data_IF_305530340289
#
_entry.id   IF_305530340289
#
_cell.length_a   1.000
_cell.length_b   1.000
_cell.length_c   1.000
_cell.angle_alpha   90.00
_cell.angle_beta   90.00
_cell.angle_gamma   90.00
#
_symmetry.space_group_name_H-M   'P 1'
#
loop_
_entity.id
_entity.type
_entity.pdbx_description
1 polymer ?
#
# COMPACT_ATOMS: atom_id res chain seq x y z
N UNK A 1 30.06 -7.98 13.33
CA UNK A 1 29.07 -7.15 13.77
C UNK A 1 29.10 -6.40 12.13
N UNK A 2 30.12 -5.88 11.57
CA UNK A 2 30.40 -5.21 10.02
C UNK A 2 29.33 -6.52 9.05
N UNK A 3 29.84 -7.44 8.99
CA UNK A 3 29.25 -8.30 8.20
C UNK A 3 27.25 -8.19 8.01
N UNK A 4 27.09 -7.90 8.97
CA UNK A 4 25.36 -7.41 8.93
C UNK A 4 25.32 -6.59 8.42
N UNK A 5 25.83 -5.54 8.92
CA UNK A 5 26.26 -3.84 8.68
C UNK A 5 25.65 -4.05 7.19
N UNK A 6 26.95 -4.57 6.66
CA UNK A 6 27.29 -4.41 4.99
C UNK A 6 26.23 -5.20 4.06
N UNK A 7 25.65 -6.15 4.35
CA UNK A 7 24.40 -7.38 4.02
C UNK A 7 23.56 -6.23 4.13
N UNK A 8 22.72 -5.71 5.10
CA UNK A 8 21.44 -5.17 5.24
C UNK A 8 21.50 -3.85 4.42
N UNK A 9 22.65 -2.97 4.51
CA UNK A 9 23.07 -1.83 3.56
C UNK A 9 22.56 -2.53 1.85
N UNK A 10 23.27 -3.45 1.38
CA UNK A 10 23.14 -4.27 0.08
C UNK A 10 21.53 -4.56 0.25
N UNK A 11 21.04 -5.10 0.87
CA UNK A 11 19.67 -5.28 0.68
C UNK A 11 19.13 -4.21 0.60
N UNK A 12 19.03 -2.96 1.67
CA UNK A 12 18.50 -1.77 1.54
C UNK A 12 18.30 -0.78 0.37
N UNK A 13 19.82 -1.06 -0.74
CA UNK A 13 19.91 -0.22 -1.51
C UNK A 13 19.00 -0.62 -3.06
N UNK A 14 19.15 -2.51 -2.95
CA UNK A 14 18.35 -2.98 -3.94
C UNK A 14 17.26 -2.77 -3.34
N UNK A 15 16.38 -2.64 -2.49
CA UNK A 15 14.46 -2.26 -2.29
C UNK A 15 14.61 -1.10 -2.75
N UNK A 16 15.18 -0.24 -2.11
CA UNK A 16 15.03 1.23 -2.74
C UNK A 16 15.32 2.08 -3.64
N UNK A 17 16.29 1.37 -4.58
CA UNK A 17 16.57 1.66 -6.10
C UNK A 17 15.00 1.88 -6.75
N UNK A 18 15.27 3.00 -7.60
CA UNK A 18 14.08 3.43 -8.04
C UNK A 18 13.77 2.51 -9.64
N UNK A 19 12.89 1.09 -10.32
CA UNK A 19 13.00 0.84 -11.56
C UNK A 19 11.49 1.10 -12.15
N UNK A 20 11.29 0.70 -13.36
CA UNK A 20 10.31 1.38 -14.04
C UNK A 20 9.02 0.52 -13.48
N UNK A 21 9.35 -0.66 -12.66
CA UNK A 21 8.09 -1.07 -12.14
C UNK A 21 7.52 -0.80 -11.42
N UNK A 22 8.46 -0.34 -10.14
CA UNK A 22 8.55 0.54 -8.88
C UNK A 22 7.61 1.44 -9.29
N UNK A 23 8.41 2.40 -9.75
CA UNK A 23 7.79 3.42 -10.37
C UNK A 23 6.11 3.73 -10.99
N UNK A 24 5.55 2.15 -11.66
CA UNK A 24 4.31 1.96 -12.17
C UNK A 24 3.83 1.68 -11.14
N UNK A 25 4.15 1.23 -10.15
CA UNK A 25 3.05 0.76 -9.02
C UNK A 25 2.96 2.08 -8.36
N UNK A 26 3.91 2.39 -7.86
CA UNK A 26 4.42 4.03 -7.48
C UNK A 26 3.36 5.03 -7.43
N UNK A 27 2.68 5.03 -8.97
CA UNK A 27 2.37 6.08 -9.55
C UNK A 27 0.61 5.66 -9.66
N UNK A 28 0.60 4.56 -9.66
CA UNK A 28 -1.18 4.05 -9.76
C UNK A 28 -1.27 3.92 -7.73
N UNK A 29 -0.55 3.46 -6.71
CA UNK A 29 -0.50 3.85 -5.60
C UNK A 29 -0.88 5.21 -5.19
N UNK A 30 -0.03 6.10 -5.76
CA UNK A 30 0.27 7.68 -4.99
C UNK A 30 -1.73 8.42 -6.02
N UNK A 31 -1.66 7.48 -6.95
CA UNK A 31 -2.86 8.40 -7.64
C UNK A 31 -4.28 7.55 -6.74
N UNK A 32 -4.09 6.46 -6.03
CA UNK A 32 -5.37 6.59 -5.28
C UNK A 32 -5.42 7.35 -4.14
N UNK A 33 -3.79 7.33 -2.86
CA UNK A 33 -3.77 8.62 -2.05
C UNK A 33 -4.29 9.42 -2.48
N UNK A 34 -4.20 10.61 -3.45
CA UNK A 34 -4.47 12.08 -3.95
C UNK A 34 -6.18 12.09 -4.12
N UNK A 35 -6.48 10.66 -4.80
CA UNK A 35 -7.60 10.68 -5.54
C UNK A 35 -8.61 10.43 -3.98
N UNK A 36 -8.09 9.54 -2.99
CA UNK A 36 -9.10 9.59 -1.81
C UNK A 36 -9.03 10.20 -0.91
N UNK A 37 -8.05 11.31 -0.42
CA UNK A 37 -8.22 12.83 -0.36
C UNK A 37 -8.88 13.41 -0.40
N UNK A 38 -9.09 13.55 -2.14
CA UNK A 38 -9.59 14.46 -2.89
C UNK A 38 -11.52 14.43 -2.65
N UNK A 39 -11.08 13.00 -2.48
CA UNK A 39 -12.96 12.65 -2.56
C UNK A 39 -13.63 12.55 -1.00
N UNK A 40 -12.51 12.77 -0.23
CA UNK A 40 -12.96 13.01 1.19
C UNK A 40 -13.79 14.19 1.39
N UNK A 41 -13.37 15.06 0.20
CA UNK A 41 -14.67 16.11 0.29
C UNK A 41 -16.40 16.27 0.44
N UNK A 42 -16.49 14.84 -0.07
CA UNK A 42 -18.10 14.28 0.03
C UNK A 42 -18.37 14.27 1.46
N UNK A 43 -17.48 14.66 2.46
CA UNK A 43 -17.88 14.47 4.13
C UNK A 43 -18.00 15.94 4.20
N UNK A 44 -17.74 16.92 3.80
CA UNK A 44 -17.41 18.32 4.24
C UNK A 44 -17.73 19.47 3.37
N UNK A 45 -18.24 19.01 2.02
CA UNK A 45 -18.86 19.70 1.01
C UNK A 45 -20.19 20.46 1.66
N UNK A 46 -20.64 20.14 2.87
CA UNK A 46 -22.14 20.89 2.94
C UNK A 46 -21.51 22.26 3.90
N UNK A 47 -20.10 22.22 4.22
CA UNK A 47 -19.54 23.32 5.39
C UNK A 47 -19.68 24.40 4.26
N UNK A 48 -20.23 25.16 4.69
CA UNK A 48 -20.08 26.71 3.86
C UNK A 48 -18.52 27.46 4.14
N UNK A 49 -17.60 27.85 2.59
CA UNK A 49 -17.10 28.65 2.57
C UNK A 49 -15.64 27.97 2.87
N UNK A 50 -15.55 25.89 2.99
CA UNK A 50 -14.66 25.51 2.34
C UNK A 50 -14.35 25.08 0.70
N UNK A 51 -13.23 25.66 -0.01
CA UNK A 51 -13.10 25.55 -1.29
C UNK A 51 -12.94 24.12 -2.10
N UNK A 52 -13.94 23.69 -2.88
CA UNK A 52 -13.83 22.42 -3.38
C UNK A 52 -12.61 22.05 -3.77
N UNK A 53 -12.01 21.23 -3.72
CA UNK A 53 -10.47 20.46 -4.27
C UNK A 53 -10.80 20.37 -5.52
N UNK A 54 -9.62 20.67 -6.04
CA UNK A 54 -9.38 20.33 -7.84
C UNK A 54 -9.39 18.90 -7.94
N UNK A 55 -10.60 18.76 -9.27
CA UNK A 55 -10.56 17.35 -10.09
C UNK A 55 -11.68 16.85 -9.53
N UNK A 56 -12.22 17.00 -8.19
CA UNK A 56 -13.31 16.23 -7.88
C UNK A 56 -14.36 16.00 -8.68
N UNK A 57 -14.86 17.09 -9.43
CA UNK A 57 -15.69 16.19 -10.38
C UNK A 57 -15.49 15.21 -11.27
N UNK A 58 -14.01 14.96 -11.43
CA UNK A 58 -14.06 14.00 -12.65
C UNK A 58 -13.84 12.73 -11.37
N UNK A 59 -13.16 12.69 -10.78
CA UNK A 59 -13.00 11.65 -9.66
C UNK A 59 -14.03 11.11 -8.68
N UNK A 60 -15.18 12.19 -9.21
CA UNK A 60 -16.65 11.69 -8.21
C UNK A 60 -17.15 10.20 -8.42
N UNK A 61 -16.60 9.77 -10.14
CA UNK A 61 -18.01 8.37 -10.52
C UNK A 61 -17.01 7.27 -10.22
N UNK A 62 -15.69 7.49 -9.99
CA UNK A 62 -14.94 6.57 -8.99
C UNK A 62 -14.82 5.88 -7.71
N UNK A 63 -14.85 4.95 -7.48
CA UNK A 63 -15.08 4.66 -6.24
C UNK A 63 -13.19 4.15 -5.44
N UNK A 64 -12.61 5.39 -5.36
CA UNK A 64 -10.99 5.51 -4.87
C UNK A 64 -11.00 5.52 -3.08
N UNK A 65 -11.65 6.47 -2.72
CA UNK A 65 -11.90 6.48 -1.12
C UNK A 65 -11.30 5.29 -0.48
N UNK A 66 -12.23 4.27 -0.40
CA UNK A 66 -11.97 2.78 0.16
C UNK A 66 -10.88 2.26 0.04
N UNK A 67 -10.33 2.66 -1.40
CA UNK A 67 -9.16 1.75 -1.87
C UNK A 67 -7.82 2.86 -0.81
N UNK A 68 -8.10 3.97 -0.70
CA UNK A 68 -7.40 4.76 0.38
C UNK A 68 -7.42 4.72 1.51
N UNK A 69 -8.50 4.75 1.79
CA UNK A 69 -9.04 4.33 3.64
C UNK A 69 -7.91 2.57 3.69
N UNK A 70 -7.99 1.76 2.67
CA UNK A 70 -7.47 0.35 3.09
C UNK A 70 -5.72 0.65 2.87
N UNK A 71 -5.67 1.41 1.99
CA UNK A 71 -3.88 1.55 1.35
C UNK A 71 -3.15 2.33 3.00
N UNK A 72 -3.96 3.45 3.62
CA UNK A 72 -3.79 3.84 4.58
C UNK A 72 -3.00 3.55 5.57
N UNK A 73 -4.22 2.67 6.24
CA UNK A 73 -4.56 1.85 7.46
C UNK A 73 -3.48 1.52 7.86
N UNK A 74 -2.74 0.51 7.64
CA UNK A 74 -1.13 0.47 8.39
C UNK A 74 -0.29 1.55 8.62
N UNK A 75 -0.22 2.95 7.99
CA UNK A 75 0.57 3.75 8.14
C UNK A 75 -0.01 4.37 9.66
N UNK A 76 -1.64 4.37 9.34
CA UNK A 76 -2.09 5.11 10.91
C UNK A 76 -2.04 4.13 12.20
N UNK A 77 -2.13 3.00 12.06
CA UNK A 77 -1.72 2.46 13.26
C UNK A 77 0.07 2.25 13.30
N UNK A 78 0.59 2.46 12.84
CA UNK A 78 2.20 2.42 12.99
C UNK A 78 2.15 4.05 13.19
N UNK A 79 1.73 5.11 13.35
CA UNK A 79 1.86 6.49 13.55
C UNK A 79 0.94 6.44 14.93
N UNK A 80 0.05 5.80 15.34
CA UNK A 80 -0.10 5.94 16.61
C UNK A 80 0.34 4.90 17.97
N UNK A 81 1.03 4.14 16.83
CA UNK A 81 2.17 3.02 17.89
C UNK A 81 3.38 3.88 18.45
N UNK A 82 3.45 4.74 17.34
CA UNK A 82 5.16 5.67 17.53
C UNK A 82 4.63 6.73 17.95
N UNK A 83 3.31 6.94 18.26
CA UNK A 83 3.13 8.60 18.67
C UNK A 83 3.59 9.65 17.56
N UNK A 84 3.59 9.36 16.37
CA UNK A 84 4.06 10.14 15.14
C UNK A 84 2.48 10.63 14.67
N UNK A 85 1.53 10.65 15.15
CA UNK A 85 -0.16 11.41 14.43
C UNK A 85 0.66 12.40 14.30
N UNK A 86 1.52 13.35 14.83
CA UNK A 86 1.29 15.12 14.37
C UNK A 86 2.07 15.22 13.15
N UNK A 87 2.63 14.41 13.18
CA UNK A 87 3.21 14.57 11.43
C UNK A 87 2.31 14.07 9.99
N UNK A 88 0.97 13.47 10.54
CA UNK A 88 0.02 13.30 9.82
C UNK A 88 -0.60 14.24 9.44
N UNK A 89 -0.66 15.28 10.86
CA UNK A 89 -1.94 16.51 10.71
C UNK A 89 -1.20 17.81 10.07
N UNK A 90 0.53 17.76 9.79
CA UNK A 90 1.15 18.95 9.12
C UNK A 90 0.50 18.99 8.04
N UNK A 91 0.21 18.79 7.26
CA UNK A 91 0.26 18.95 5.93
C UNK A 91 -0.60 20.25 5.18
N UNK A 92 0.07 20.39 4.14
CA UNK A 92 -0.41 21.79 3.24
C UNK A 92 -1.60 21.29 2.38
N UNK A 93 -3.27 22.25 2.57
CA UNK A 93 -4.01 21.82 1.98
C UNK A 93 -4.20 21.73 0.37
N UNK A 94 -5.45 20.93 0.10
CA UNK A 94 -5.68 21.00 -1.13
C UNK A 94 -6.79 21.60 -1.56
N UNK A 95 -7.27 22.70 -1.42
CA UNK A 95 -8.43 23.33 -0.72
C UNK A 95 -8.75 22.67 0.16
N UNK A 96 -9.98 22.07 0.35
CA UNK A 96 -10.79 21.80 1.54
C UNK A 96 -10.23 20.89 2.59
N UNK A 97 -9.53 19.87 1.63
CA UNK A 97 -8.51 18.61 2.39
C UNK A 97 -7.28 18.72 2.67
N UNK A 98 -6.44 17.71 3.26
CA UNK A 98 -5.04 18.17 3.71
C UNK A 98 -4.33 17.03 2.27
N UNK A 99 -3.04 17.19 2.11
CA UNK A 99 -2.37 16.69 1.39
C UNK A 99 -1.66 15.23 1.78
N UNK A 100 -1.58 14.36 1.31
CA UNK A 100 -0.94 13.38 2.65
C UNK A 100 0.36 12.70 1.89
N UNK A 101 1.25 13.60 2.27
CA UNK A 101 2.69 13.14 1.71
C UNK A 101 3.41 11.93 2.33
N UNK A 102 2.91 11.74 3.90
CA UNK A 102 3.48 10.35 4.19
C UNK A 102 2.58 9.03 3.39
N UNK A 103 1.52 9.14 3.12
CA UNK A 103 0.78 8.32 2.06
C UNK A 103 1.27 8.25 1.13
N UNK A 104 1.81 9.22 0.20
CA UNK A 104 2.13 9.24 -1.15
C UNK A 104 4.03 8.15 -0.30
N UNK A 105 4.69 8.77 0.23
CA UNK A 105 5.98 8.07 0.62
C UNK A 105 5.97 6.79 0.83
N UNK A 106 4.62 6.41 2.22
CA UNK A 106 4.82 4.81 2.30
C UNK A 106 4.56 4.17 0.56
N UNK A 107 3.62 4.62 -0.09
CA UNK A 107 3.54 3.93 -1.08
C UNK A 107 4.42 3.53 -2.33
N UNK A 108 5.31 4.43 -2.09
CA UNK A 108 6.77 4.06 -2.66
C UNK A 108 7.46 3.41 -2.12
N UNK A 109 7.14 2.93 -0.36
CA UNK A 109 7.97 2.14 0.37
C UNK A 109 7.47 0.61 -0.05
N UNK A 110 5.90 0.71 -0.43
CA UNK A 110 5.01 -0.40 -0.52
C UNK A 110 5.69 -0.84 -1.85
N UNK A 111 5.70 -0.15 -2.87
CA UNK A 111 6.10 -0.42 -4.65
C UNK A 111 7.60 -1.54 -4.46
N UNK A 112 8.29 -0.52 -3.68
CA UNK A 112 10.16 -0.86 -3.50
C UNK A 112 9.64 -2.01 -2.87
N UNK A 113 9.19 -2.89 -2.24
CA UNK A 113 8.72 -3.92 -1.19
C UNK A 113 8.36 -5.07 -2.15
N UNK A 114 7.22 -4.41 -2.72
CA UNK A 114 6.43 -5.32 -2.98
C UNK A 114 7.24 -6.14 -4.35
N UNK A 115 7.86 -5.09 -5.08
CA UNK A 115 8.62 -5.39 -6.28
C UNK A 115 9.82 -6.54 -5.84
N UNK A 116 10.81 -5.75 -5.32
CA UNK A 116 11.47 -6.79 -4.43
C UNK A 116 11.48 -8.30 -3.68
N UNK A 117 10.26 -8.39 -3.39
CA UNK A 117 9.94 -9.48 -2.94
C UNK A 117 9.21 -10.54 -4.01
N UNK A 118 8.59 -9.83 -5.48
CA UNK A 118 8.21 -10.36 -6.01
C UNK A 118 9.55 -11.01 -7.21
N UNK A 119 10.45 -10.20 -6.73
CA UNK A 119 11.35 -10.79 -7.91
C UNK A 119 12.64 -11.87 -7.24
N UNK A 120 12.58 -11.24 -5.43
CA UNK A 120 13.48 -12.61 -4.75
C UNK A 120 12.70 -13.69 -4.37
N UNK A 121 11.79 -13.85 -4.46
CA UNK A 121 10.70 -15.06 -3.73
C UNK A 121 9.99 -15.33 -4.62
N UNK A 122 8.66 -14.69 -5.38
CA UNK A 122 7.54 -15.25 -6.19
C UNK A 122 7.95 -15.46 -6.94
N UNK A 123 8.22 -14.75 -8.07
CA UNK A 123 8.31 -15.15 -9.45
C UNK A 123 8.71 -16.81 -9.73
N UNK A 124 9.61 -17.63 -9.01
CA UNK A 124 9.63 -18.78 -9.01
C UNK A 124 9.41 -19.53 -8.82
N UNK A 125 8.48 -19.10 -7.17
CA UNK A 125 7.45 -19.90 -5.92
C UNK A 125 6.08 -20.39 -6.86
N UNK A 126 5.66 -21.52 -6.62
CA UNK A 126 4.33 -22.10 -7.13
C UNK A 126 3.09 -21.17 -5.83
N UNK A 127 3.93 -20.69 -5.26
CA UNK A 127 2.54 -19.75 -4.08
C UNK A 127 2.28 -18.69 -4.82
N UNK A 128 2.54 -17.85 -5.92
CA UNK A 128 2.38 -16.89 -6.51
C UNK A 128 0.95 -16.85 -6.86
N UNK A 129 0.34 -17.69 -7.34
CA UNK A 129 -1.03 -17.60 -8.04
C UNK A 129 -1.89 -17.70 -6.87
N UNK A 130 -1.51 -18.16 -5.41
CA UNK A 130 -2.34 -18.21 -4.39
C UNK A 130 -2.12 -17.07 -3.58
N UNK A 131 -1.37 -16.24 -3.50
CA UNK A 131 -1.23 -15.15 -2.85
C UNK A 131 -2.22 -13.55 -3.68
N UNK A 132 -1.73 -13.88 -4.97
CA UNK A 132 -2.38 -13.11 -6.15
C UNK A 132 -3.92 -13.44 -5.62
N UNK A 133 -4.28 -14.75 -6.00
CA UNK A 133 -5.77 -15.37 -5.69
C UNK A 133 -6.47 -14.39 -4.55
N UNK A 134 -5.60 -14.37 -3.06
CA UNK A 134 -5.63 -14.05 -1.56
C UNK A 134 -5.90 -12.14 -1.95
N UNK A 135 -5.45 -11.70 -2.56
CA UNK A 135 -5.77 -10.38 -2.96
C UNK A 135 -6.95 -9.89 -3.46
N UNK A 136 -7.48 -10.95 -4.37
CA UNK A 136 -8.40 -10.83 -5.10
C UNK A 136 -9.69 -11.11 -4.22
N UNK A 137 -9.14 -12.17 -3.99
CA UNK A 137 -10.72 -12.76 -3.19
C UNK A 137 -10.94 -11.47 -1.83
N UNK A 138 -10.40 -10.86 -0.90
CA UNK A 138 -10.34 -10.15 -0.32
C UNK A 138 -10.92 -9.19 -0.37
N UNK A 139 -10.57 -8.25 -1.55
CA UNK A 139 -11.09 -7.26 -2.47
C UNK A 139 -12.44 -7.52 -2.75
N UNK A 140 -12.77 -8.81 -3.54
CA UNK A 140 -13.68 -9.42 -3.86
C UNK A 140 -15.24 -9.02 -2.54
N UNK A 141 -14.54 -9.65 -1.13
CA UNK A 141 -15.39 -9.73 -0.15
C UNK A 141 -15.92 -8.40 0.46
N UNK A 142 -14.52 -7.45 0.23
CA UNK A 142 -15.25 -6.35 0.72
C UNK A 142 -15.47 -5.30 -0.18
N UNK A 143 -15.59 -5.33 -1.32
CA UNK A 143 -16.81 -4.82 -2.91
C UNK A 143 -16.90 -5.51 -4.00
N UNK A 144 -17.46 -6.88 -3.95
CA UNK A 144 -18.00 -7.72 -4.72
C UNK A 144 -18.46 -7.19 -5.52
N UNK A 145 -18.12 -6.76 -7.08
CA UNK A 145 -18.69 -6.86 -8.40
C UNK A 145 -19.94 -7.05 -8.96
N UNK A 146 -20.67 -8.52 -8.43
CA UNK A 146 -21.96 -8.59 -7.81
C UNK A 146 -23.09 -7.62 -7.99
N UNK A 147 -22.57 -6.83 -6.91
CA UNK A 147 -23.73 -5.63 -6.83
C UNK A 147 -24.10 -4.71 -8.33
N UNK A 148 -23.06 -4.76 -9.64
CA UNK A 148 -23.39 -4.75 -10.66
C UNK A 148 -24.66 -5.08 -10.98
N UNK A 149 -25.23 -6.29 -10.90
CA UNK A 149 -26.20 -6.78 -11.49
C UNK A 149 -27.53 -6.31 -11.30
N UNK A 150 -27.48 -5.03 -9.99
CA UNK A 150 -28.30 -4.26 -9.10
C UNK A 150 -28.86 -3.06 -9.38
N UNK A 151 -27.49 -2.84 -9.50
CA UNK A 151 -27.01 -1.26 -9.78
C UNK A 151 -26.30 -0.79 -11.24
N UNK A 152 -26.66 -0.84 -12.71
CA UNK A 152 -25.81 -0.85 -13.82
C UNK A 152 -25.18 0.65 -13.64
N UNK A 153 -26.10 2.25 -13.37
CA UNK A 153 -25.97 3.17 -13.75
C UNK A 153 -24.57 3.33 -12.62
N UNK A 154 -23.97 2.49 -11.82
CA UNK A 154 -22.97 2.83 -11.08
C UNK A 154 -21.70 2.28 -11.33
N UNK A 155 -21.79 1.15 -12.72
CA UNK A 155 -20.59 0.72 -12.86
C UNK A 155 -19.05 0.90 -12.79
N UNK A 156 -19.08 2.13 -13.07
CA UNK A 156 -17.91 2.83 -13.06
C UNK A 156 -16.96 2.94 -11.64
N UNK A 157 -17.97 3.05 -10.77
CA UNK A 157 -18.01 3.05 -9.36
C UNK A 157 -17.41 1.89 -8.93
N UNK A 158 -18.39 0.85 -8.90
CA UNK A 158 -18.58 -0.15 -8.33
C UNK A 158 -17.14 -1.17 -8.97
N UNK A 159 -16.67 -1.39 -10.52
CA UNK A 159 -15.63 -1.75 -10.91
C UNK A 159 -14.37 -0.67 -10.45
N UNK A 160 -14.52 0.28 -10.67
CA UNK A 160 -13.06 0.73 -9.94
C UNK A 160 -12.76 0.77 -8.77
N UNK A 161 -13.61 0.68 -8.24
CA UNK A 161 -13.55 0.16 -6.53
C UNK A 161 -13.06 -0.95 -6.23
N UNK A 162 -13.81 -1.91 -7.13
CA UNK A 162 -13.01 -3.41 -6.80
C UNK A 162 -11.66 -3.53 -7.78
N UNK A 163 -11.27 -2.48 -8.45
CA UNK A 163 -9.88 -2.57 -9.15
C UNK A 163 -9.01 -2.73 -8.47
N UNK A 164 -8.93 -0.93 -7.81
CA UNK A 164 -8.32 -0.34 -7.06
C UNK A 164 -8.19 -1.03 -5.20
N UNK A 165 -9.28 -1.88 -5.12
CA UNK A 165 -8.98 -2.35 -3.49
C UNK A 165 -8.40 -4.03 -4.01
N UNK A 166 -8.34 -4.08 -5.25
CA UNK A 166 -7.40 -5.53 -5.51
C UNK A 166 -6.23 -5.43 -6.09
N UNK A 167 -5.79 -4.39 -6.18
CA UNK A 167 -4.45 -4.07 -6.40
C UNK A 167 -3.96 -3.42 -4.98
N UNK A 168 -4.46 -3.08 -4.23
CA UNK A 168 -3.78 -2.44 -2.50
C UNK A 168 -4.10 -4.24 -1.80
N UNK A 169 -4.92 -4.97 -2.23
CA UNK A 169 -4.71 -6.27 -1.53
C UNK A 169 -3.65 -7.42 -1.92
N UNK A 170 -3.57 -7.23 -3.55
CA UNK A 170 -2.50 -7.90 -3.76
C UNK A 170 -1.18 -7.19 -3.49
N UNK A 171 -1.25 -6.19 -3.06
CA UNK A 171 0.26 -5.98 -2.89
C UNK A 171 0.35 -6.03 -1.31
N UNK A 172 -0.88 -5.95 -0.54
CA UNK A 172 -0.69 -6.34 0.68
C UNK A 172 -0.02 -7.76 0.98
N UNK A 173 -1.10 -8.49 0.26
CA UNK A 173 -0.61 -10.14 0.26
C UNK A 173 0.56 -10.11 -0.12
N UNK A 174 1.41 -9.78 -1.13
CA UNK A 174 2.69 -9.62 -1.19
C UNK A 174 3.72 -9.17 -0.47
N UNK A 175 3.73 -8.05 0.24
CA UNK A 175 4.11 -7.92 1.10
C UNK A 175 4.45 -8.91 2.79
N UNK A 176 3.32 -9.06 2.71
CA UNK A 176 3.14 -10.07 4.05
C UNK A 176 3.84 -11.23 3.96
N UNK A 177 3.72 -11.69 2.86
CA UNK A 177 4.62 -12.81 2.54
C UNK A 177 6.14 -12.55 2.76
N UNK A 178 6.70 -11.47 1.62
CA UNK A 178 8.22 -10.83 1.83
C UNK A 178 8.33 -11.03 3.36
N UNK A 179 7.58 -10.21 4.22
CA UNK A 179 7.74 -10.02 5.60
C UNK A 179 7.88 -11.27 6.14
N UNK A 180 7.45 -12.04 6.03
CA UNK A 180 7.17 -13.65 6.68
C UNK A 180 8.69 -14.26 6.11
N UNK A 181 9.04 -14.65 4.65
CA UNK A 181 10.31 -14.82 4.46
C UNK A 181 11.53 -14.11 4.49
N UNK A 182 11.31 -12.79 4.85
CA UNK A 182 12.70 -11.87 5.87
C UNK A 182 12.82 -12.62 6.79
N UNK A 183 11.85 -12.32 7.69
CA UNK A 183 11.91 -13.09 9.05
C UNK A 183 12.52 -14.24 9.32
N UNK A 184 11.97 -15.13 8.88
CA UNK A 184 12.34 -16.71 8.23
C UNK A 184 13.59 -16.87 8.36
N UNK A 185 14.32 -15.98 7.06
CA UNK A 185 15.92 -16.26 6.66
C UNK A 185 16.64 -14.82 7.92
N UNK A 186 15.90 -14.13 8.75
CA UNK A 186 16.53 -13.63 9.68
C UNK A 186 17.04 -14.32 10.73
N UNK A 187 15.93 -15.29 11.92
CA UNK A 187 16.01 -16.43 12.47
C UNK A 187 16.78 -17.50 12.16
N UNK A 188 16.94 -17.56 11.02
CA UNK A 188 17.72 -18.56 10.49
C UNK A 188 19.30 -18.46 10.58
N UNK A 189 19.96 -16.96 10.19
CA UNK A 189 21.10 -16.57 10.08
C UNK A 189 21.50 -16.53 11.84
N UNK A 190 20.41 -16.10 12.72
CA UNK A 190 20.53 -15.59 14.19
C UNK A 190 21.07 -16.98 15.00
N UNK A 191 20.19 -18.44 14.42
CA UNK A 191 20.37 -19.45 14.86
C UNK A 191 21.71 -20.31 14.20
N UNK A 192 22.09 -20.53 13.09
CA UNK A 192 23.69 -20.47 12.74
C UNK A 192 24.72 -20.36 13.38
N UNK A 193 24.56 -18.99 14.02
CA UNK A 193 25.21 -18.13 14.92
C UNK A 193 25.61 -18.35 16.48
N UNK A 194 24.34 -18.88 16.66
CA UNK A 194 24.44 -18.79 17.90
C UNK A 194 24.83 -20.47 18.04
N UNK A 195 24.54 -21.29 17.09
CA UNK A 195 25.04 -22.78 17.09
C UNK A 195 26.24 -23.18 16.82
N UNK A 196 27.09 -21.97 16.31
CA UNK A 196 28.98 -21.74 15.73
C UNK A 196 29.26 -21.61 16.96
N UNK A 197 28.67 -20.14 18.06
CA UNK A 197 29.43 -19.76 19.04
C UNK A 197 29.43 -20.62 20.34
N UNK A 198 28.66 -22.01 20.28
CA UNK A 198 28.87 -23.38 21.39
C UNK A 198 29.81 -24.07 21.04
N UNK A 199 30.45 -24.23 19.98
CA UNK A 199 31.07 -24.74 19.04
C UNK A 199 32.93 -24.15 19.24
N UNK A 200 33.00 -23.53 20.23
CA UNK A 200 34.32 -23.25 20.35
C UNK A 200 34.25 -23.17 21.94
#
# INVERSE_FOLDING_TARGET
MENLLTLVKHELKSILIPDWRKLAIFTVLSLICIGGVIQSYAFIDEILGIPKPPLYDLLKPFSIWPAWVLLVVPLYILSHIFNLTYLVDNFPPLGGVKTSFFSVLYSYILSCWSIYVWDKWLKTDKLKYLILALGVFTAFAINPPIILTSFPEGASYILSGFILISITMILYSIALYGFIKFLSSLVKILYKRLGSSNRQ
#
